data_IF_137174927290
#
_entry.id   IF_137174927290
#
_cell.length_a   1.000
_cell.length_b   1.000
_cell.length_c   1.000
_cell.angle_alpha   90.00
_cell.angle_beta   90.00
_cell.angle_gamma   90.00
#
_symmetry.space_group_name_H-M   'P 1'
#
loop_
_entity.id
_entity.type
_entity.pdbx_description
1 polymer ?
#
# COMPACT_ATOMS: atom_id res chain seq x y z
N UNK A 1 12.14 -0.25 35.28
CA UNK A 1 12.29 -0.54 33.87
C UNK A 1 13.02 0.65 33.59
N UNK A 2 14.12 0.50 33.46
CA UNK A 2 15.37 1.46 32.79
C UNK A 2 14.93 1.43 31.82
N UNK A 3 13.80 2.49 30.98
CA UNK A 3 13.81 1.98 29.28
C UNK A 3 14.66 2.23 28.33
N UNK A 4 16.25 2.20 28.57
CA UNK A 4 17.22 2.52 27.54
C UNK A 4 17.62 1.78 26.50
N UNK A 5 17.41 1.82 25.58
CA UNK A 5 18.50 1.10 24.44
C UNK A 5 19.62 1.16 24.43
N UNK A 6 19.75 -0.37 24.59
CA UNK A 6 21.23 -0.87 25.35
C UNK A 6 22.50 -0.78 23.83
N UNK A 7 21.43 -0.98 22.55
CA UNK A 7 22.29 -0.98 21.51
C UNK A 7 20.88 -0.61 20.37
N UNK A 8 21.70 -0.28 19.23
CA UNK A 8 21.02 -0.08 17.86
C UNK A 8 21.89 -0.06 16.88
N UNK A 9 21.79 -0.07 15.73
CA UNK A 9 22.09 -0.21 14.55
C UNK A 9 22.54 1.26 13.90
N UNK A 10 23.40 1.71 13.30
CA UNK A 10 23.71 2.68 12.44
C UNK A 10 22.15 3.65 11.81
N UNK A 11 21.23 2.43 11.19
CA UNK A 11 19.95 2.81 10.18
C UNK A 11 19.25 3.70 11.14
N UNK A 12 18.98 2.88 12.71
CA UNK A 12 18.19 3.59 13.60
C UNK A 12 18.47 4.70 13.94
N UNK A 13 19.34 4.73 14.14
CA UNK A 13 20.33 6.22 14.58
C UNK A 13 19.90 7.18 13.98
N UNK A 14 20.41 7.16 12.39
CA UNK A 14 19.18 8.05 11.45
C UNK A 14 18.74 8.17 11.44
N UNK A 15 17.73 7.05 11.13
CA UNK A 15 16.24 7.50 11.41
C UNK A 15 15.26 8.65 13.00
N UNK A 16 16.04 8.37 13.89
CA UNK A 16 15.75 9.07 15.01
C UNK A 16 16.06 9.94 15.18
N UNK A 17 17.39 9.90 14.65
CA UNK A 17 18.34 11.28 14.77
C UNK A 17 19.28 11.35 15.63
N UNK A 18 19.55 10.74 16.20
CA UNK A 18 20.60 10.67 17.46
C UNK A 18 21.86 9.78 16.98
N UNK A 19 23.51 10.23 17.61
CA UNK A 19 24.34 9.77 17.08
C UNK A 19 24.79 8.25 17.93
N UNK A 20 25.76 7.47 17.65
CA UNK A 20 25.80 6.75 18.63
C UNK A 20 26.86 7.03 20.07
N UNK A 21 27.42 8.23 19.95
CA UNK A 21 27.93 8.79 21.04
C UNK A 21 26.65 9.61 22.22
N UNK A 22 25.47 9.90 21.58
CA UNK A 22 24.25 10.06 22.49
C UNK A 22 23.32 8.88 22.94
N UNK A 23 23.42 7.65 22.21
CA UNK A 23 23.41 6.30 22.66
C UNK A 23 24.02 5.56 23.91
N UNK A 24 25.51 5.64 23.83
CA UNK A 24 26.61 5.09 24.59
C UNK A 24 26.06 6.09 26.34
N UNK A 25 25.82 7.20 25.98
CA UNK A 25 25.53 8.39 26.92
C UNK A 25 24.02 8.16 28.08
N UNK A 26 23.36 7.14 27.29
CA UNK A 26 21.86 7.11 27.50
C UNK A 26 20.79 8.24 27.14
N UNK A 27 21.22 8.85 26.42
CA UNK A 27 20.33 9.90 26.03
C UNK A 27 19.50 9.95 25.62
N UNK A 28 19.07 8.33 25.00
CA UNK A 28 17.72 7.70 24.42
C UNK A 28 17.09 6.83 24.89
N UNK A 29 15.89 7.14 24.85
CA UNK A 29 14.65 6.88 25.60
C UNK A 29 13.85 6.33 24.63
N UNK A 30 13.71 5.19 25.08
CA UNK A 30 12.40 4.42 23.86
C UNK A 30 10.93 4.97 23.95
N UNK A 31 10.35 5.54 24.85
CA UNK A 31 9.26 6.19 25.15
C UNK A 31 8.80 7.49 25.43
N UNK A 32 9.99 8.49 25.08
CA UNK A 32 9.99 9.38 24.95
C UNK A 32 10.29 9.92 23.42
N UNK A 33 11.09 9.06 22.80
CA UNK A 33 11.17 9.43 21.37
C UNK A 33 9.83 9.12 20.54
N UNK A 34 9.03 8.56 21.04
CA UNK A 34 7.74 8.01 20.48
C UNK A 34 7.25 9.05 21.04
N UNK A 35 6.78 10.32 20.18
CA UNK A 35 5.78 11.45 21.07
C UNK A 35 4.67 11.24 20.40
N UNK A 36 3.49 11.39 21.13
CA UNK A 36 1.89 12.24 21.02
C UNK A 36 1.09 11.09 20.16
N UNK A 37 1.52 10.61 19.39
CA UNK A 37 0.51 8.62 19.30
C UNK A 37 1.24 7.39 19.59
N UNK A 38 1.68 7.88 20.94
CA UNK A 38 1.42 6.09 21.93
C UNK A 38 -0.22 6.59 22.00
N UNK A 39 -0.74 5.16 21.49
CA UNK A 39 -2.00 5.13 22.01
C UNK A 39 -1.90 4.28 22.76
N UNK A 40 -2.88 4.66 23.99
CA UNK A 40 -3.11 4.20 25.44
C UNK A 40 -3.28 2.50 24.76
N UNK A 41 -3.43 1.98 23.94
CA UNK A 41 -3.96 0.70 23.36
C UNK A 41 -2.61 -0.08 23.47
N UNK A 42 -1.18 0.54 23.11
CA UNK A 42 0.35 -0.17 22.59
C UNK A 42 0.69 -0.49 24.46
N UNK A 43 0.32 0.56 25.35
CA UNK A 43 0.51 0.47 26.58
C UNK A 43 -0.54 -0.36 27.73
N UNK A 44 -1.78 -0.66 27.38
CA UNK A 44 -2.80 -1.43 27.63
C UNK A 44 -2.29 -2.77 27.06
N UNK A 45 -1.74 -2.78 25.36
CA UNK A 45 -1.67 -4.01 24.74
C UNK A 45 -0.26 -4.99 25.45
N UNK A 46 0.67 -4.15 25.83
CA UNK A 46 1.88 -4.31 26.38
C UNK A 46 1.35 -5.56 27.50
N UNK A 47 0.55 -4.83 28.50
CA UNK A 47 0.32 -5.22 29.89
C UNK A 47 -0.56 -6.28 29.68
N UNK A 48 -1.25 -6.84 28.76
CA UNK A 48 -2.35 -7.70 28.77
C UNK A 48 -1.56 -8.87 27.86
N UNK A 49 0.01 -8.67 27.10
CA UNK A 49 0.50 -9.69 26.29
C UNK A 49 0.89 -10.87 27.11
N UNK A 50 0.33 -12.63 26.88
CA UNK A 50 1.36 -13.34 28.32
C UNK A 50 2.92 -13.76 27.51
N UNK A 51 3.17 -14.24 28.36
CA UNK A 51 4.85 -14.66 28.17
C UNK A 51 4.94 -15.14 26.48
N UNK A 52 4.20 -15.66 26.31
CA UNK A 52 4.23 -16.71 25.16
C UNK A 52 3.56 -16.43 23.74
N UNK A 53 3.15 -14.88 23.64
CA UNK A 53 2.49 -14.25 22.38
C UNK A 53 3.26 -13.38 21.81
N UNK A 54 4.45 -14.10 21.23
CA UNK A 54 5.71 -13.16 21.34
C UNK A 54 6.03 -12.32 20.36
N UNK A 55 5.59 -11.90 18.97
CA UNK A 55 5.34 -10.89 17.98
C UNK A 55 4.22 -10.26 17.76
N UNK A 56 4.40 -9.03 18.29
CA UNK A 56 3.54 -8.18 18.04
C UNK A 56 3.76 -6.60 16.81
N UNK A 57 3.43 -6.83 15.50
CA UNK A 57 3.93 -5.97 14.22
C UNK A 57 2.79 -4.69 14.60
N UNK A 58 3.61 -3.64 14.58
CA UNK A 58 2.88 -2.32 15.02
C UNK A 58 3.42 -1.69 13.46
N UNK A 59 2.39 -0.85 13.01
CA UNK A 59 2.83 -0.08 11.75
C UNK A 59 2.17 1.15 12.44
N UNK A 60 3.26 1.94 12.49
CA UNK A 60 2.85 3.42 13.22
C UNK A 60 3.65 4.46 12.05
N UNK A 61 3.45 5.80 11.80
CA UNK A 61 3.55 7.10 11.10
C UNK A 61 4.52 7.87 12.23
N UNK A 62 6.23 7.97 11.72
CA UNK A 62 7.14 8.07 12.53
C UNK A 62 7.38 9.58 11.94
N UNK A 63 7.32 10.50 12.85
CA UNK A 63 8.12 12.35 12.06
C UNK A 63 8.94 12.13 12.95
N UNK A 64 10.66 11.85 12.55
CA UNK A 64 11.50 12.78 13.55
C UNK A 64 11.37 14.03 13.34
N UNK A 65 11.45 14.34 14.97
CA UNK A 65 12.08 15.46 15.50
C UNK A 65 13.05 16.50 14.94
N UNK A 66 13.70 15.72 14.67
CA UNK A 66 15.10 16.02 14.66
C UNK A 66 15.97 16.57 12.97
N UNK A 67 14.51 15.29 12.27
CA UNK A 67 15.13 15.25 11.23
C UNK A 67 14.05 16.37 9.87
N UNK A 68 12.93 16.74 10.48
CA UNK A 68 11.65 16.79 9.85
C UNK A 68 11.28 16.08 8.56
N UNK A 69 11.67 14.79 8.89
CA UNK A 69 11.66 13.55 7.92
C UNK A 69 10.42 12.69 8.39
N UNK A 70 9.50 12.71 7.26
CA UNK A 70 8.42 11.82 7.83
C UNK A 70 8.22 10.40 7.24
N UNK A 71 8.68 10.14 8.19
CA UNK A 71 8.96 8.11 7.95
C UNK A 71 7.59 7.44 8.05
N UNK A 72 7.60 6.19 7.79
CA UNK A 72 6.17 5.46 7.54
C UNK A 72 7.51 3.69 8.33
N UNK A 73 6.74 3.76 9.51
CA UNK A 73 7.40 2.22 9.78
C UNK A 73 6.63 1.49 10.29
N UNK A 74 7.09 0.08 9.96
CA UNK A 74 6.81 -1.11 10.79
C UNK A 74 7.50 -1.13 12.07
N UNK A 75 7.21 -1.20 13.14
CA UNK A 75 8.05 -1.85 13.74
C UNK A 75 7.73 -3.75 14.41
N UNK A 76 8.66 -4.59 14.95
CA UNK A 76 8.20 -5.64 15.58
C UNK A 76 9.30 -5.74 16.90
N UNK A 77 8.66 -6.38 17.81
CA UNK A 77 8.87 -6.02 18.86
C UNK A 77 9.34 -7.51 19.66
N UNK A 78 10.44 -8.32 19.75
CA UNK A 78 10.35 -9.49 20.67
C UNK A 78 11.24 -9.14 21.40
N UNK A 79 10.02 -9.68 22.74
CA UNK A 79 10.18 -9.39 24.53
C UNK A 79 10.54 -10.51 25.14
N UNK A 80 11.48 -10.58 26.23
CA UNK A 80 11.67 -11.77 27.14
C UNK A 80 10.14 -12.05 28.17
N UNK A 81 10.21 -13.30 28.58
CA UNK A 81 9.05 -13.51 29.70
C UNK A 81 8.16 -12.47 30.41
N UNK A 82 9.84 -12.09 31.08
CA UNK A 82 9.12 -10.70 32.18
C UNK A 82 9.20 -9.10 31.81
N UNK A 83 9.24 -9.36 30.32
CA UNK A 83 9.46 -7.66 29.74
C UNK A 83 10.22 -7.20 29.64
N UNK A 84 11.15 -7.66 30.64
CA UNK A 84 12.79 -6.53 30.83
C UNK A 84 13.49 -6.17 29.57
N UNK A 85 13.64 -7.01 28.88
CA UNK A 85 15.01 -7.28 27.59
C UNK A 85 14.25 -7.44 26.22
N UNK A 86 14.58 -7.47 25.28
CA UNK A 86 13.77 -7.56 24.13
C UNK A 86 14.80 -6.37 22.46
N UNK A 87 14.61 -7.17 21.87
CA UNK A 87 14.77 -6.80 20.15
C UNK A 87 13.36 -6.18 19.74
N UNK A 88 13.83 -4.82 19.32
CA UNK A 88 12.61 -4.33 18.21
C UNK A 88 13.10 -4.14 16.99
N UNK A 89 12.58 -4.76 15.96
CA UNK A 89 12.88 -4.47 14.27
C UNK A 89 12.15 -3.69 14.06
N UNK A 90 12.83 -2.72 12.99
CA UNK A 90 12.54 -0.96 12.54
C UNK A 90 12.51 -0.97 11.12
N UNK A 91 11.29 -1.61 10.47
CA UNK A 91 11.49 -1.48 8.88
C UNK A 91 10.64 0.04 8.24
N UNK A 92 11.66 1.01 7.90
CA UNK A 92 11.18 1.49 7.04
C UNK A 92 10.67 1.65 5.85
N UNK A 93 9.13 1.61 5.63
CA UNK A 93 8.31 1.52 4.70
C UNK A 93 8.37 3.06 3.91
N UNK A 94 8.09 3.95 4.09
CA UNK A 94 8.00 5.24 3.20
C UNK A 94 7.99 5.32 2.07
N UNK A 95 9.60 4.64 1.41
CA UNK A 95 9.58 4.92 0.12
C UNK A 95 8.23 3.90 -0.79
N UNK A 96 8.06 2.89 -0.22
CA UNK A 96 7.28 1.73 -0.97
C UNK A 96 5.45 2.68 -0.43
N UNK A 97 5.49 2.67 0.55
CA UNK A 97 4.10 3.35 1.32
C UNK A 97 3.38 4.83 0.10
N UNK A 98 4.91 5.41 -0.60
CA UNK A 98 4.76 6.52 -1.11
C UNK A 98 4.54 6.34 -2.72
N UNK A 99 5.23 5.39 -2.79
CA UNK A 99 4.79 4.47 -4.61
C UNK A 99 3.22 3.77 -4.53
N UNK A 100 3.14 2.95 -3.32
CA UNK A 100 1.90 2.63 -3.55
C UNK A 100 0.69 3.76 -3.56
N UNK A 101 1.08 4.88 -2.67
CA UNK A 101 -0.18 6.02 -3.14
C UNK A 101 -0.11 6.29 -4.32
N UNK A 102 1.29 6.40 -4.67
CA UNK A 102 0.88 7.38 -6.39
C UNK A 102 1.05 6.34 -7.20
N UNK A 103 0.85 5.31 -7.27
CA UNK A 103 0.08 3.86 -8.49
C UNK A 103 -1.37 4.09 -8.20
N UNK A 104 -1.78 4.13 -6.76
CA UNK A 104 -3.32 4.17 -6.49
C UNK A 104 -3.55 5.08 -7.28
N UNK A 105 -2.93 6.75 -7.09
CA UNK A 105 -3.40 8.16 -7.73
C UNK A 105 -3.68 8.11 -9.04
N UNK A 106 -2.50 7.37 -9.51
CA UNK A 106 -2.66 7.65 -11.18
C UNK A 106 -3.91 6.49 -11.64
N UNK A 107 -4.02 5.17 -10.95
CA UNK A 107 -5.18 4.06 -11.11
C UNK A 107 -6.40 4.60 -11.17
N UNK A 108 -6.75 5.63 -10.16
CA UNK A 108 -7.94 6.22 -9.97
C UNK A 108 -8.14 7.68 -10.94
N UNK A 109 -6.75 7.99 -11.38
CA UNK A 109 -7.13 8.87 -12.45
C UNK A 109 -7.05 8.66 -13.54
N UNK A 110 -6.22 7.87 -14.18
CA UNK A 110 -6.69 6.63 -14.52
C UNK A 110 -8.65 5.97 -15.10
N UNK A 111 -8.45 5.57 -13.94
CA UNK A 111 -10.10 4.95 -13.93
C UNK A 111 -11.36 6.44 -13.88
N UNK A 112 -10.64 8.00 -13.69
CA UNK A 112 -11.80 9.22 -13.61
C UNK A 112 -11.68 9.06 -15.68
N UNK A 113 -10.28 9.54 -15.95
CA UNK A 113 -10.33 10.19 -17.23
C UNK A 113 -11.30 9.00 -18.34
N UNK A 114 -11.07 7.17 -18.13
CA UNK A 114 -11.66 6.74 -19.15
C UNK A 114 -13.35 6.89 -18.51
N UNK A 115 -13.79 6.57 -17.94
CA UNK A 115 -14.75 6.68 -17.40
C UNK A 115 -15.67 8.15 -17.63
N UNK A 116 -15.00 8.70 -17.76
CA UNK A 116 -15.84 10.61 -18.18
C UNK A 116 -15.23 10.74 -19.30
N UNK A 117 -14.45 10.18 -19.95
CA UNK A 117 -14.53 10.39 -21.06
C UNK A 117 -15.54 10.58 -22.14
N UNK A 118 -15.78 11.96 -23.06
CA UNK A 118 -17.19 11.59 -24.14
C UNK A 118 -17.48 10.71 -25.19
N UNK A 119 -15.57 9.80 -25.52
CA UNK A 119 -16.21 9.03 -26.57
C UNK A 119 -16.15 7.62 -25.92
N UNK A 120 -16.81 6.62 -26.67
CA UNK A 120 -16.85 5.13 -26.34
C UNK A 120 -15.74 5.06 -25.95
N UNK A 121 -15.01 4.26 -24.98
CA UNK A 121 -14.13 3.32 -24.69
C UNK A 121 -14.00 2.00 -23.83
N UNK A 122 -13.60 1.13 -24.76
CA UNK A 122 -13.76 -0.50 -24.25
C UNK A 122 -12.83 -1.49 -24.34
N UNK A 123 -12.10 -2.60 -23.47
CA UNK A 123 -11.23 -2.91 -23.86
C UNK A 123 -11.48 -4.43 -23.76
N UNK A 124 -10.36 -5.12 -24.57
CA UNK A 124 -11.16 -6.28 -24.86
C UNK A 124 -9.74 -7.68 -24.62
N UNK A 125 -9.69 -8.29 -24.30
CA UNK A 125 -9.19 -9.45 -24.20
C UNK A 125 -8.49 -10.02 -25.40
N UNK A 126 -7.29 -9.96 -25.92
CA UNK A 126 -7.11 -10.56 -27.34
C UNK A 126 -7.17 -12.59 -27.63
N UNK A 127 -6.88 -12.34 -26.37
CA UNK A 127 -6.95 -14.36 -26.21
C UNK A 127 -8.25 -15.05 -25.90
N UNK A 128 -9.20 -14.38 -24.77
CA UNK A 128 -9.72 -15.02 -24.17
C UNK A 128 -11.19 -14.26 -25.04
N UNK A 129 -11.26 -13.46 -25.61
CA UNK A 129 -12.22 -12.41 -26.90
C UNK A 129 -13.58 -12.03 -25.65
N UNK A 130 -13.07 -11.74 -24.09
CA UNK A 130 -13.64 -11.06 -23.21
C UNK A 130 -13.60 -9.95 -23.25
N UNK A 131 -14.43 -9.23 -22.85
CA UNK A 131 -14.77 -7.87 -22.31
C UNK A 131 -14.17 -7.31 -20.98
N UNK A 132 -12.63 -6.66 -20.99
CA UNK A 132 -12.31 -6.51 -19.59
C UNK A 132 -12.91 -4.90 -19.03
N UNK A 133 -12.94 -4.15 -20.12
CA UNK A 133 -13.30 -2.67 -19.65
C UNK A 133 -14.79 -1.52 -20.53
N UNK A 134 -15.48 -1.31 -19.64
CA UNK A 134 -16.14 -0.73 -20.31
C UNK A 134 -16.43 0.94 -19.76
N UNK A 135 -16.24 2.16 -20.54
CA UNK A 135 -17.21 3.48 -19.95
C UNK A 135 -18.09 3.73 -20.13
N UNK A 136 -18.44 4.67 -19.28
CA UNK A 136 -20.05 5.05 -19.15
C UNK A 136 -20.25 5.53 -20.18
N UNK A 137 -19.27 6.49 -21.42
CA UNK A 137 -19.94 6.51 -23.04
C UNK A 137 -20.39 5.75 -23.42
N UNK A 138 -19.72 4.26 -23.59
CA UNK A 138 -19.72 3.00 -24.61
C UNK A 138 -21.40 2.75 -23.57
N UNK A 139 -21.11 2.62 -22.20
CA UNK A 139 -22.56 1.74 -21.88
C UNK A 139 -24.03 2.57 -22.31
N UNK A 140 -23.65 4.15 -22.45
CA UNK A 140 -25.02 4.75 -23.05
C UNK A 140 -25.01 4.97 -24.57
N UNK A 141 -23.90 4.51 -25.22
CA UNK A 141 -24.32 5.21 -26.86
C UNK A 141 -24.42 3.48 -26.80
N UNK A 142 -24.74 2.07 -26.56
CA UNK A 142 -25.08 1.17 -26.95
C UNK A 142 -26.56 0.90 -26.01
N UNK A 143 -26.58 1.84 -24.86
CA UNK A 143 -28.17 1.49 -24.03
C UNK A 143 -28.00 0.49 -23.03
N UNK A 144 -26.79 -0.15 -22.59
CA UNK A 144 -26.63 -1.37 -22.14
C UNK A 144 -25.64 -1.13 -20.37
N UNK A 145 -26.00 -1.70 -20.04
CA UNK A 145 -25.43 -1.32 -18.54
C UNK A 145 -23.80 -1.98 -18.57
N UNK A 146 -23.29 -1.07 -17.40
CA UNK A 146 -21.42 -2.22 -17.81
C UNK A 146 -21.39 -3.77 -17.83
N UNK A 147 -21.96 -3.72 -16.62
CA UNK A 147 -22.22 -5.41 -15.95
C UNK A 147 -22.82 -6.00 -16.89
N UNK A 148 -23.61 -5.64 -18.35
CA UNK A 148 -23.88 -6.81 -19.56
C UNK A 148 -23.33 -6.23 -20.35
N UNK A 149 -22.46 -5.66 -20.35
CA UNK A 149 -21.18 -5.51 -21.47
C UNK A 149 -20.18 -6.07 -20.95
N UNK A 150 -19.93 -6.58 -20.12
CA UNK A 150 -18.75 -6.96 -19.66
C UNK A 150 -19.27 -8.59 -19.68
N UNK A 151 -20.60 -8.95 -19.54
CA UNK A 151 -20.96 -10.48 -20.09
C UNK A 151 -20.93 -10.85 -21.66
N UNK A 152 -21.38 -9.81 -22.45
CA UNK A 152 -21.50 -9.93 -23.80
C UNK A 152 -19.93 -10.06 -24.51
N UNK A 153 -20.03 -11.28 -25.24
CA UNK A 153 -18.89 -11.08 -26.23
C UNK A 153 -18.54 -10.07 -27.08
N UNK A 154 -17.28 -9.00 -27.45
CA UNK A 154 -17.79 -7.87 -28.10
C UNK A 154 -17.97 -7.81 -29.15
N UNK A 155 -18.04 -8.87 -29.62
CA UNK A 155 -18.31 -9.53 -31.35
C UNK A 155 -19.55 -9.48 -31.56
N UNK A 156 -20.38 -9.88 -30.56
CA UNK A 156 -21.78 -10.22 -30.87
C UNK A 156 -22.82 -8.58 -30.63
N UNK A 157 -22.17 -7.59 -30.14
CA UNK A 157 -22.74 -6.45 -30.54
C UNK A 157 -22.98 -5.91 -31.81
N UNK A 158 -21.94 -6.15 -32.57
CA UNK A 158 -21.26 -5.80 -34.20
C UNK A 158 -22.64 -6.58 -35.11
N UNK A 159 -23.14 -6.01 -35.94
CA UNK A 159 -23.09 -6.15 -37.25
C UNK A 159 -22.85 -7.29 -37.94
N UNK A 160 -22.60 -8.03 -38.92
CA UNK A 160 -22.16 -9.29 -39.24
C UNK A 160 -21.29 -8.75 -40.10
N UNK A 161 -21.21 -7.41 -40.92
CA UNK A 161 -19.79 -7.07 -41.63
C UNK A 161 -18.80 -6.60 -40.67
N UNK A 162 -19.50 -5.96 -39.87
CA UNK A 162 -18.26 -5.38 -38.46
C UNK A 162 -17.98 -6.36 -37.94
N UNK A 163 -19.05 -7.83 -37.81
CA UNK A 163 -18.30 -8.98 -36.80
C UNK A 163 -17.19 -9.96 -37.96
N UNK A 164 -17.27 -9.60 -39.33
CA UNK A 164 -16.38 -10.10 -39.98
C UNK A 164 -14.99 -9.36 -40.40
N UNK A 165 -14.96 -8.23 -40.49
CA UNK A 165 -13.83 -6.86 -40.31
C UNK A 165 -13.24 -6.81 -39.62
N UNK A 166 -14.02 -7.30 -38.29
CA UNK A 166 -13.11 -6.83 -36.80
C UNK A 166 -12.21 -8.48 -36.77
N UNK A 167 -13.09 -9.63 -36.73
CA UNK A 167 -12.03 -10.52 -36.80
C UNK A 167 -11.25 -10.86 -37.92
N UNK A 168 -11.33 -10.63 -39.03
CA UNK A 168 -10.12 -10.66 -39.89
C UNK A 168 -8.89 -9.61 -39.51
N UNK A 169 -9.18 -8.23 -38.78
CA UNK A 169 -8.20 -7.71 -38.59
C UNK A 169 -7.33 -7.99 -37.05
N UNK A 170 -8.37 -8.83 -36.23
CA UNK A 170 -7.42 -9.47 -35.51
C UNK A 170 -6.43 -10.69 -35.58
N UNK A 171 -6.85 -11.48 -36.85
CA UNK A 171 -6.06 -11.90 -37.50
C UNK A 171 -4.89 -11.77 -38.04
N UNK A 172 -4.77 -10.26 -38.29
CA UNK A 172 -3.65 -9.88 -38.67
C UNK A 172 -2.85 -9.55 -37.70
N UNK A 173 -2.78 -8.88 -36.20
CA UNK A 173 -2.42 -8.67 -35.48
C UNK A 173 -1.22 -9.47 -34.54
N UNK A 174 -2.32 -11.33 -34.94
CA UNK A 174 -1.26 -11.93 -34.54
C UNK A 174 0.00 -12.97 -35.55
N UNK A 175 0.76 -11.97 -36.61
CA UNK A 175 1.23 -12.43 -36.99
C UNK A 175 2.78 -11.96 -36.36
#
# INVERSE_FOLDING_TARGET
MDNKIVDANDKFLEIVGYTCSELENGKLDWFKMTLQSIDIQMKISLRSLKPMELIKILLKRYISIRTAHNYQIKACALLDEACFNGVVLILDITEREDMEKALKKSEEEHKHLVNYAHTAIYEIGFKDQTSKSVNEAFSKLLSYSKEELLAIIPFDILDDESRKNSKNGLKRINC
#
